data_IF_380283417988
#
_entry.id   IF_380283417988
#
_cell.length_a   1.000
_cell.length_b   1.000
_cell.length_c   1.000
_cell.angle_alpha   90.00
_cell.angle_beta   90.00
_cell.angle_gamma   90.00
#
_symmetry.space_group_name_H-M   'P 1'
#
loop_
_entity.id
_entity.type
_entity.pdbx_description
1 polymer ?
#
# COMPACT_ATOMS: atom_id res chain seq x y z
N UNK A 1 -58.60 27.97 -56.81
CA UNK A 1 -58.37 29.04 -55.66
C UNK A 1 -57.30 28.82 -54.55
N UNK A 2 -56.69 29.89 -54.35
CA UNK A 2 -55.36 29.99 -53.69
C UNK A 2 -54.82 28.59 -52.34
N UNK A 3 -53.55 28.41 -52.62
CA UNK A 3 -52.18 29.01 -51.32
C UNK A 3 -52.38 27.88 -50.34
N UNK A 4 -51.35 26.74 -49.81
CA UNK A 4 -50.32 27.22 -48.67
C UNK A 4 -49.16 26.31 -49.14
N UNK A 5 -48.30 26.41 -48.75
CA UNK A 5 -46.84 25.43 -48.88
C UNK A 5 -46.81 24.47 -47.64
N UNK A 6 -46.11 23.43 -47.59
CA UNK A 6 -44.94 22.52 -46.93
C UNK A 6 -44.10 22.08 -47.72
N UNK A 7 -42.64 21.84 -46.97
CA UNK A 7 -41.64 21.52 -47.46
C UNK A 7 -41.25 20.06 -47.13
N UNK A 8 -40.25 19.78 -48.52
CA UNK A 8 -39.97 18.64 -48.21
C UNK A 8 -38.24 18.18 -47.44
N UNK A 9 -38.30 17.15 -46.77
CA UNK A 9 -36.95 16.54 -46.77
C UNK A 9 -36.92 14.79 -46.52
N UNK A 10 -35.76 14.73 -47.59
CA UNK A 10 -35.46 13.49 -48.66
C UNK A 10 -34.24 12.86 -47.77
N UNK A 11 -34.28 11.38 -47.58
CA UNK A 11 -33.72 10.21 -46.59
C UNK A 11 -32.55 10.15 -47.32
N UNK A 12 -31.03 9.88 -47.52
CA UNK A 12 -30.09 9.40 -48.51
C UNK A 12 -29.79 8.04 -48.20
N UNK A 13 -29.74 7.24 -48.98
CA UNK A 13 -29.18 6.03 -49.52
C UNK A 13 -27.98 4.83 -48.32
N UNK A 14 -28.79 3.87 -48.12
CA UNK A 14 -27.90 2.78 -47.53
C UNK A 14 -26.68 2.39 -47.87
N UNK A 15 -25.90 3.31 -48.63
CA UNK A 15 -24.96 2.61 -49.84
C UNK A 15 -23.31 3.01 -48.76
N UNK A 16 -23.61 4.01 -47.66
CA UNK A 16 -22.10 4.31 -46.79
C UNK A 16 -22.36 3.15 -45.75
N UNK A 17 -22.86 2.07 -45.47
CA UNK A 17 -22.59 1.01 -44.43
C UNK A 17 -21.94 -0.36 -44.81
N UNK A 18 -21.28 -0.70 -46.21
CA UNK A 18 -20.87 -1.55 -46.89
C UNK A 18 -19.35 -1.52 -46.61
N UNK A 19 -18.99 -0.47 -46.79
CA UNK A 19 -17.57 0.06 -47.22
C UNK A 19 -16.50 -0.39 -45.88
N UNK A 20 -17.03 0.08 -44.84
CA UNK A 20 -16.58 -0.24 -43.79
C UNK A 20 -16.30 -1.55 -42.94
N UNK A 21 -17.08 -2.58 -43.03
CA UNK A 21 -17.07 -4.10 -43.18
C UNK A 21 -15.99 -4.92 -43.92
N UNK A 22 -15.79 -3.57 -44.91
CA UNK A 22 -14.19 -4.60 -45.96
C UNK A 22 -13.14 -4.03 -45.72
N UNK A 23 -12.68 -3.05 -45.40
CA UNK A 23 -11.59 -2.60 -44.34
C UNK A 23 -11.37 -3.27 -42.87
N UNK A 24 -12.37 -3.37 -42.12
CA UNK A 24 -11.95 -4.37 -41.40
C UNK A 24 -11.81 -5.66 -41.04
N UNK A 25 -11.86 -6.46 -42.15
CA UNK A 25 -11.23 -7.92 -42.95
C UNK A 25 -10.01 -7.89 -43.36
N UNK A 26 -9.91 -6.85 -43.98
CA UNK A 26 -8.24 -6.76 -44.37
C UNK A 26 -7.10 -5.80 -43.46
N UNK A 27 -7.71 -5.22 -42.42
CA UNK A 27 -6.98 -5.21 -41.11
C UNK A 27 -6.06 -6.47 -40.30
N UNK A 28 -7.88 -7.49 -40.03
CA UNK A 28 -7.15 -8.38 -39.43
C UNK A 28 -6.36 -9.42 -40.48
N UNK A 29 -6.35 -9.17 -41.35
CA UNK A 29 -5.51 -10.51 -42.75
C UNK A 29 -3.79 -10.01 -42.57
N UNK A 30 -3.93 -8.64 -42.78
CA UNK A 30 -2.37 -7.78 -43.00
C UNK A 30 -1.82 -8.00 -41.23
N UNK A 31 -2.48 -8.36 -40.01
CA UNK A 31 -2.03 -8.43 -38.82
C UNK A 31 -0.97 -9.85 -39.05
N UNK A 32 -1.68 -10.91 -39.43
CA UNK A 32 -0.77 -11.89 -39.58
C UNK A 32 -0.14 -12.33 -40.27
N UNK A 33 0.45 -11.53 -41.62
CA UNK A 33 1.92 -11.38 -41.73
C UNK A 33 2.80 -10.14 -41.51
N UNK A 34 2.81 -9.21 -40.61
CA UNK A 34 3.74 -8.67 -39.74
C UNK A 34 4.57 -9.23 -38.81
N UNK A 35 4.97 -10.50 -38.94
CA UNK A 35 5.61 -11.44 -38.24
C UNK A 35 6.98 -11.89 -38.77
N UNK A 36 7.89 -11.21 -39.63
CA UNK A 36 8.86 -10.97 -40.44
C UNK A 36 8.95 -9.89 -40.75
N UNK A 37 9.55 -8.98 -40.31
CA UNK A 37 10.59 -7.95 -41.07
C UNK A 37 11.62 -7.09 -40.15
N UNK A 38 12.73 -6.99 -40.15
CA UNK A 38 13.90 -6.17 -39.35
C UNK A 38 13.85 -4.58 -40.30
N UNK A 39 13.82 -3.29 -39.22
CA UNK A 39 14.40 -2.39 -39.26
C UNK A 39 13.72 -1.16 -39.85
N UNK A 40 13.14 -1.05 -40.46
CA UNK A 40 12.05 -0.20 -40.78
C UNK A 40 10.84 0.71 -40.71
N UNK A 41 10.35 0.15 -39.57
CA UNK A 41 9.13 0.34 -38.48
C UNK A 41 9.40 1.70 -38.02
N UNK A 42 10.08 1.99 -37.52
CA UNK A 42 10.70 3.04 -36.91
C UNK A 42 10.28 4.68 -37.66
N UNK A 43 10.92 4.46 -39.37
CA UNK A 43 10.25 5.90 -39.89
C UNK A 43 8.96 5.53 -40.51
N UNK A 44 8.61 4.72 -40.61
CA UNK A 44 6.88 5.07 -41.21
C UNK A 44 5.78 5.15 -40.29
N UNK A 45 5.84 4.69 -38.63
CA UNK A 45 5.44 5.00 -37.27
C UNK A 45 5.01 6.39 -37.49
N UNK A 46 6.44 7.06 -37.58
CA UNK A 46 6.63 8.09 -37.25
C UNK A 46 5.96 9.35 -37.85
N UNK A 47 5.77 8.89 -39.51
CA UNK A 47 5.02 9.75 -40.15
C UNK A 47 3.12 9.57 -40.08
N UNK A 48 2.89 8.21 -39.70
CA UNK A 48 1.56 8.23 -39.05
C UNK A 48 0.90 8.94 -38.20
N UNK A 49 1.79 9.42 -36.91
CA UNK A 49 1.86 10.05 -35.67
C UNK A 49 1.70 11.38 -36.38
N UNK A 50 2.59 11.96 -36.90
CA UNK A 50 2.43 13.36 -37.33
C UNK A 50 1.26 13.93 -37.72
N UNK A 51 0.19 12.84 -38.57
CA UNK A 51 -1.35 12.93 -39.21
C UNK A 51 -2.87 12.87 -38.35
N UNK A 52 -2.05 12.70 -37.22
CA UNK A 52 -3.38 11.90 -36.35
C UNK A 52 -3.81 13.01 -35.52
N UNK A 53 -5.41 13.70 -35.39
CA UNK A 53 -6.00 14.23 -34.39
C UNK A 53 -5.62 14.25 -33.07
N UNK A 54 -5.35 15.68 -32.27
CA UNK A 54 -4.87 15.26 -30.37
C UNK A 54 -5.85 14.79 -30.12
N UNK A 55 -7.29 14.75 -30.22
CA UNK A 55 -8.15 14.07 -28.86
C UNK A 55 -7.96 12.21 -28.90
N UNK A 56 -7.54 11.83 -30.14
CA UNK A 56 -7.40 10.70 -30.28
C UNK A 56 -5.17 9.93 -29.78
N UNK A 57 -4.43 10.51 -29.91
CA UNK A 57 -3.41 11.11 -29.09
C UNK A 57 -3.60 10.78 -27.63
N UNK A 58 -4.12 10.76 -26.25
CA UNK A 58 -4.17 10.52 -25.34
C UNK A 58 -4.18 9.11 -24.80
N UNK A 59 -4.93 7.85 -25.86
CA UNK A 59 -5.05 6.75 -25.68
C UNK A 59 -3.85 6.56 -26.40
N UNK A 60 -3.22 6.47 -27.18
CA UNK A 60 -2.05 6.12 -28.29
C UNK A 60 -1.11 6.37 -27.44
N UNK A 61 -0.80 7.54 -26.49
CA UNK A 61 0.75 7.47 -25.36
C UNK A 61 0.57 6.42 -24.84
N UNK A 62 -0.21 5.75 -24.03
CA UNK A 62 -0.52 4.57 -22.97
C UNK A 62 0.23 3.66 -23.33
N UNK A 63 -0.74 3.00 -25.13
CA UNK A 63 0.17 2.08 -25.58
C UNK A 63 1.18 2.08 -26.09
N UNK A 64 1.99 3.44 -26.40
CA UNK A 64 3.25 3.72 -26.84
C UNK A 64 4.70 3.54 -25.64
N UNK A 65 3.88 3.99 -24.44
CA UNK A 65 4.39 3.75 -23.25
C UNK A 65 4.47 2.64 -22.28
N UNK A 66 3.49 2.14 -22.39
CA UNK A 66 3.82 1.00 -21.96
C UNK A 66 4.47 -0.36 -22.92
N UNK A 67 4.49 -0.07 -24.40
CA UNK A 67 4.68 -0.89 -25.04
C UNK A 67 6.94 -0.79 -24.61
N UNK A 68 6.94 0.76 -24.25
CA UNK A 68 8.05 0.81 -24.22
C UNK A 68 8.88 0.60 -22.75
N UNK A 69 8.23 0.45 -21.71
CA UNK A 69 8.06 -0.21 -20.26
C UNK A 69 8.08 -1.83 -20.59
N UNK A 70 8.14 -2.05 -21.36
CA UNK A 70 8.07 -3.79 -21.98
C UNK A 70 9.12 -3.82 -22.71
N UNK A 71 9.78 -3.39 -23.58
CA UNK A 71 11.17 -2.97 -23.74
C UNK A 71 12.40 -3.00 -22.85
N UNK A 72 12.16 -2.39 -22.14
CA UNK A 72 12.87 -2.08 -20.68
C UNK A 72 13.11 -3.16 -19.45
N UNK A 73 11.66 -4.09 -19.70
CA UNK A 73 11.70 -4.60 -18.28
C UNK A 73 11.81 -4.19 -16.84
N UNK A 74 10.88 -4.91 -16.11
CA UNK A 74 11.13 -4.38 -14.90
C UNK A 74 12.75 -4.12 -13.95
N UNK A 75 12.93 -3.18 -13.63
CA UNK A 75 14.41 -3.19 -13.18
C UNK A 75 14.95 -4.42 -12.48
N UNK A 76 15.30 -5.19 -12.38
CA UNK A 76 15.76 -6.41 -11.43
C UNK A 76 16.33 -6.18 -10.15
N UNK A 77 15.79 -6.69 -9.24
CA UNK A 77 16.73 -6.51 -7.95
C UNK A 77 16.52 -5.50 -7.22
N UNK A 78 15.09 -4.62 -7.88
CA UNK A 78 14.69 -3.46 -7.02
C UNK A 78 13.31 -3.64 -7.06
N UNK A 79 13.06 -2.97 -5.30
CA UNK A 79 11.92 -3.33 -4.96
C UNK A 79 11.20 -2.03 -4.30
N UNK A 80 9.69 -1.39 -4.40
CA UNK A 80 9.11 0.06 -3.45
C UNK A 80 8.27 -0.92 -2.84
N UNK A 81 7.87 -0.15 -1.73
CA UNK A 81 7.42 -0.68 -0.41
C UNK A 81 7.07 0.73 0.25
N UNK A 82 5.54 0.42 0.59
CA UNK A 82 4.90 1.45 0.82
C UNK A 82 4.59 1.48 2.19
N UNK A 83 3.93 2.13 3.03
CA UNK A 83 3.02 2.21 4.14
C UNK A 83 1.53 3.05 3.22
N UNK A 84 0.50 2.22 3.94
CA UNK A 84 -0.21 2.88 3.49
C UNK A 84 -0.91 4.01 3.60
N UNK A 85 -1.81 3.96 5.24
CA UNK A 85 -2.11 5.46 5.65
C UNK A 85 -1.34 6.96 6.00
N UNK A 86 -1.47 7.16 5.28
CA UNK A 86 -0.72 8.70 4.87
C UNK A 86 0.42 8.88 3.79
N UNK A 87 0.51 7.58 3.40
CA UNK A 87 1.27 7.35 2.37
C UNK A 87 0.84 7.12 1.17
N UNK A 88 -0.19 6.40 0.97
CA UNK A 88 -0.64 5.99 -0.40
C UNK A 88 -2.13 6.56 -0.17
N UNK A 89 -2.75 6.79 0.67
CA UNK A 89 -3.86 7.26 0.90
C UNK A 89 -3.97 8.64 1.56
N UNK A 90 -4.91 9.29 1.94
CA UNK A 90 -5.39 10.33 2.93
C UNK A 90 -5.59 9.51 4.38
N UNK A 91 -5.16 10.24 5.62
CA UNK A 91 -5.71 9.53 6.78
C UNK A 91 -6.99 8.99 6.79
N UNK A 92 -6.89 8.14 7.04
CA UNK A 92 -8.09 6.73 7.16
C UNK A 92 -9.29 6.91 6.09
N UNK A 93 -9.15 7.60 4.96
CA UNK A 93 -9.38 7.44 3.19
C UNK A 93 -9.04 6.46 2.52
N UNK A 94 -10.42 6.35 1.57
CA UNK A 94 -9.60 5.17 0.41
C UNK A 94 -8.85 5.95 -0.49
N UNK A 95 -8.14 5.02 -0.93
CA UNK A 95 -7.10 5.41 -2.16
C UNK A 95 -7.96 6.10 -3.26
N UNK A 96 -7.54 7.11 -4.07
CA UNK A 96 -8.00 7.82 -5.06
C UNK A 96 -7.83 6.80 -6.22
N UNK A 97 -8.50 6.95 -7.46
CA UNK A 97 -8.09 6.49 -9.10
C UNK A 97 -6.87 6.77 -9.30
N UNK A 98 -6.15 7.77 -9.29
CA UNK A 98 -5.33 8.15 -9.87
C UNK A 98 -4.02 7.64 -9.05
N UNK A 99 -3.90 7.38 -7.72
CA UNK A 99 -2.91 6.65 -6.98
C UNK A 99 -3.28 4.87 -7.43
N UNK A 100 -4.00 4.52 -7.66
CA UNK A 100 -4.28 3.34 -8.35
C UNK A 100 -3.82 2.92 -9.53
N UNK A 101 -4.14 3.80 -10.29
CA UNK A 101 -3.63 4.08 -11.89
C UNK A 101 -2.06 3.97 -11.48
N UNK A 102 -1.51 5.06 -10.80
CA UNK A 102 -0.36 5.40 -10.60
C UNK A 102 0.96 3.81 -10.02
N UNK A 103 0.26 3.43 -9.63
CA UNK A 103 0.56 2.11 -8.58
C UNK A 103 0.44 1.06 -9.84
N UNK A 104 0.14 1.23 -10.48
CA UNK A 104 -0.42 -0.11 -11.72
C UNK A 104 1.19 0.27 -12.55
N UNK A 105 1.08 1.33 -13.52
CA UNK A 105 2.58 2.14 -13.88
C UNK A 105 3.43 1.53 -13.32
N UNK A 106 3.92 1.96 -12.13
CA UNK A 106 4.79 1.57 -11.15
C UNK A 106 5.28 0.27 -11.15
N UNK A 107 4.25 -0.46 -10.91
CA UNK A 107 4.37 -1.94 -10.93
C UNK A 107 5.02 -2.61 -12.18
N UNK A 108 4.75 -1.96 -13.42
CA UNK A 108 5.54 -2.12 -14.52
C UNK A 108 6.85 -2.32 -14.88
N UNK A 109 7.22 -1.50 -14.19
CA UNK A 109 8.72 -0.62 -14.61
C UNK A 109 9.80 -1.39 -13.01
N UNK A 110 8.86 -1.54 -11.84
CA UNK A 110 9.98 -2.07 -10.63
C UNK A 110 9.02 -2.36 -9.79
N UNK A 111 9.81 -3.98 -8.77
CA UNK A 111 8.30 -4.63 -8.04
C UNK A 111 7.70 -3.73 -6.82
N UNK A 112 6.64 -3.61 -6.79
CA UNK A 112 5.59 -2.76 -5.92
C UNK A 112 4.96 -3.58 -4.63
N UNK A 113 5.39 -3.40 -3.39
CA UNK A 113 5.11 -3.78 -2.05
C UNK A 113 3.81 -2.76 -1.53
N UNK A 114 3.65 -3.17 -0.50
CA UNK A 114 2.41 -2.52 0.78
C UNK A 114 2.84 -3.42 1.80
N UNK A 115 3.34 -2.41 2.52
CA UNK A 115 2.97 -3.30 4.42
C UNK A 115 2.03 -2.06 5.39
N UNK A 116 1.38 -2.28 6.43
CA UNK A 116 0.43 -1.50 7.56
C UNK A 116 0.80 -3.00 8.07
N UNK A 117 0.56 -2.03 9.78
CA UNK A 117 0.47 -2.59 10.73
C UNK A 117 -0.79 -3.12 11.30
N UNK A 118 -1.97 -2.53 10.23
CA UNK A 118 -3.52 -3.36 10.22
C UNK A 118 -3.46 -4.50 9.51
N UNK A 119 -4.44 -5.22 10.16
CA UNK A 119 -5.28 -6.54 9.35
C UNK A 119 -5.68 -6.56 7.86
N UNK A 120 -5.27 -7.37 7.26
CA UNK A 120 -6.08 -7.25 5.37
C UNK A 120 -6.86 -6.87 5.21
N UNK A 121 -8.01 -6.99 6.16
CA UNK A 121 -9.42 -6.21 6.16
C UNK A 121 -9.15 -4.80 5.67
N UNK A 122 -8.72 -4.09 6.65
CA UNK A 122 -8.17 -2.44 7.13
C UNK A 122 -7.83 -2.09 5.62
N UNK A 123 -6.61 -3.13 5.33
CA UNK A 123 -5.87 -2.64 4.03
C UNK A 123 -6.54 -2.55 2.56
N UNK A 124 -7.30 -3.55 2.88
CA UNK A 124 -8.49 -3.62 1.58
C UNK A 124 -9.44 -2.65 1.76
N UNK A 125 -9.78 -2.34 2.85
CA UNK A 125 -10.80 -1.21 3.39
C UNK A 125 -10.23 0.15 2.20
N UNK A 126 -8.96 0.33 2.12
CA UNK A 126 -8.16 1.85 2.26
C UNK A 126 -7.61 1.39 0.04
N UNK A 127 -6.81 0.58 0.37
CA UNK A 127 -6.36 -0.11 -1.59
C UNK A 127 -7.22 -0.87 -2.16
N UNK A 128 -8.52 -0.87 -1.61
CA UNK A 128 -9.24 -1.70 -2.49
C UNK A 128 -9.24 -3.55 -2.43
N UNK A 129 -10.57 -4.05 -2.83
CA UNK A 129 -10.92 -5.56 -2.58
C UNK A 129 -9.83 -6.34 -2.71
N UNK A 130 -9.54 -5.82 -4.51
CA UNK A 130 -8.46 -6.93 -5.19
C UNK A 130 -6.72 -6.32 -4.85
N UNK A 131 -6.52 -5.40 -3.54
CA UNK A 131 -5.04 -4.99 -2.91
C UNK A 131 -3.81 -6.18 -3.09
N UNK A 132 -4.36 -7.83 -2.99
CA UNK A 132 -3.55 -8.93 -2.73
C UNK A 132 -3.08 -9.42 -4.60
N UNK A 133 -3.82 -9.12 -5.64
CA UNK A 133 -3.46 -9.10 -6.85
C UNK A 133 -2.99 -8.08 -7.44
N UNK A 134 -3.15 -6.71 -6.85
CA UNK A 134 -2.96 -5.31 -7.39
C UNK A 134 -1.26 -4.89 -7.70
N UNK A 135 -0.77 -5.41 -6.13
CA UNK A 135 0.78 -5.51 -6.04
C UNK A 135 1.23 -6.63 -5.92
N UNK A 136 2.85 -6.66 -6.30
CA UNK A 136 3.61 -8.32 -6.09
C UNK A 136 3.64 -8.35 -4.55
N UNK A 137 3.38 -7.59 -3.46
CA UNK A 137 3.83 -8.17 -2.53
C UNK A 137 2.60 -7.10 -1.53
N UNK A 138 2.57 -8.09 -0.50
CA UNK A 138 1.73 -7.33 0.37
C UNK A 138 1.44 -7.70 1.86
N UNK A 139 2.07 -6.77 2.78
CA UNK A 139 1.93 -7.40 4.36
C UNK A 139 1.32 -6.64 4.93
N UNK A 140 0.63 -7.34 5.54
CA UNK A 140 -0.54 -7.70 6.76
C UNK A 140 0.36 -7.37 8.51
N UNK A 141 0.01 -6.58 9.57
CA UNK A 141 0.48 -6.83 10.17
C UNK A 141 1.69 -6.56 10.35
N UNK A 142 2.23 -5.88 9.86
CA UNK A 142 3.93 -5.63 9.93
C UNK A 142 4.25 -7.22 8.93
N UNK A 143 3.68 -7.61 8.29
CA UNK A 143 4.46 -8.85 7.89
C UNK A 143 4.06 -9.79 8.16
N UNK A 144 3.44 -9.86 9.27
CA UNK A 144 3.08 -11.37 10.34
C UNK A 144 2.57 -12.19 9.09
N UNK A 145 1.35 -11.17 8.39
CA UNK A 145 0.63 -12.18 7.16
C UNK A 145 1.17 -11.50 6.19
N UNK A 146 1.87 -12.62 5.32
CA UNK A 146 2.20 -11.78 3.82
C UNK A 146 1.95 -12.69 2.59
N UNK A 147 1.74 -11.82 1.58
CA UNK A 147 1.18 -12.70 0.13
C UNK A 147 2.10 -12.14 -0.56
N UNK A 148 2.63 -12.94 -1.63
CA UNK A 148 3.56 -12.52 -2.82
C UNK A 148 2.62 -13.05 -4.35
N UNK A 149 2.09 -12.36 -4.82
CA UNK A 149 1.60 -12.55 -6.00
C UNK A 149 0.21 -12.85 -6.69
N UNK A 150 -0.51 -12.73 -5.07
CA UNK A 150 -1.67 -12.87 -5.10
C UNK A 150 -1.45 -14.24 -3.84
N UNK A 151 -0.55 -14.72 -4.14
CA UNK A 151 -0.32 -16.25 -2.89
C UNK A 151 0.12 -15.79 -1.49
N UNK A 152 -0.21 -16.35 -0.66
CA UNK A 152 -0.07 -16.64 1.03
C UNK A 152 1.33 -17.31 0.62
N UNK A 153 2.17 -16.57 1.59
CA UNK A 153 3.50 -16.57 1.60
C UNK A 153 3.76 -16.94 3.20
N UNK A 154 3.27 -16.07 4.36
CA UNK A 154 4.09 -16.29 5.56
C UNK A 154 2.98 -15.79 6.48
N UNK A 155 2.56 -16.82 7.58
CA UNK A 155 1.66 -16.26 8.98
C UNK A 155 2.65 -16.92 9.87
N UNK A 156 2.65 -15.88 11.22
CA UNK A 156 2.79 -15.87 11.99
C UNK A 156 2.10 -14.96 13.12
N UNK A 157 1.69 -15.62 14.41
CA UNK A 157 0.82 -15.28 15.51
C UNK A 157 1.92 -14.88 16.80
N UNK A 158 1.53 -14.11 17.63
CA UNK A 158 1.86 -14.46 19.22
C UNK A 158 1.81 -15.31 19.61
N UNK A 159 1.00 -16.06 19.65
CA UNK A 159 0.41 -17.51 20.38
C UNK A 159 1.62 -18.66 19.46
N UNK A 160 1.68 -18.46 18.25
CA UNK A 160 2.64 -19.44 17.70
C UNK A 160 4.37 -19.45 18.19
N UNK A 161 4.46 -17.85 17.94
CA UNK A 161 5.76 -17.50 18.30
C UNK A 161 6.54 -17.55 20.05
N UNK A 162 5.55 -17.01 21.01
CA UNK A 162 5.98 -17.38 22.29
C UNK A 162 5.31 -18.83 23.12
N UNK A 163 4.32 -19.32 22.33
CA UNK A 163 3.61 -20.85 23.07
C UNK A 163 3.34 -20.31 24.27
N UNK A 164 1.88 -21.17 24.37
CA UNK A 164 1.10 -21.25 25.68
C UNK A 164 1.49 -20.70 27.00
N UNK A 165 2.73 -21.42 27.47
CA UNK A 165 3.39 -21.63 28.59
C UNK A 165 3.47 -20.11 29.40
N UNK A 166 4.51 -19.47 28.43
CA UNK A 166 4.78 -18.14 28.55
C UNK A 166 3.98 -17.13 28.19
N UNK A 167 3.08 -17.27 27.05
CA UNK A 167 1.90 -16.34 27.31
C UNK A 167 0.99 -16.44 28.83
N UNK A 168 0.65 -17.15 29.22
CA UNK A 168 -0.10 -17.63 30.36
C UNK A 168 0.75 -17.13 31.53
N UNK A 169 2.04 -16.62 31.34
CA UNK A 169 2.91 -16.35 32.53
C UNK A 169 2.54 -14.90 32.66
N UNK A 170 2.97 -14.71 31.50
CA UNK A 170 2.76 -13.43 31.00
C UNK A 170 1.15 -12.70 31.34
N UNK A 171 0.56 -13.37 31.33
CA UNK A 171 -1.30 -12.55 30.55
C UNK A 171 -1.43 -12.84 32.80
N UNK A 172 -1.10 -14.15 33.59
CA UNK A 172 -1.35 -14.27 34.25
C UNK A 172 -0.81 -12.93 35.34
N UNK A 173 0.91 -12.65 35.15
CA UNK A 173 1.32 -11.55 36.06
C UNK A 173 0.17 -10.45 35.49
N UNK A 174 0.52 -10.24 34.34
CA UNK A 174 -0.17 -8.72 34.34
C UNK A 174 -1.45 -8.49 35.11
N UNK A 175 -2.63 -9.88 34.74
CA UNK A 175 -3.68 -9.42 35.69
C UNK A 175 -3.79 -9.47 37.57
N UNK A 176 -2.57 -10.04 37.69
CA UNK A 176 -2.24 -9.79 39.36
C UNK A 176 -2.06 -8.68 39.59
N UNK A 177 -0.87 -7.61 38.66
CA UNK A 177 -0.41 -6.42 38.84
C UNK A 177 -1.83 -5.62 38.73
N UNK A 178 -2.62 -5.50 37.69
CA UNK A 178 -4.12 -4.69 37.10
C UNK A 178 -5.00 -4.82 38.05
N UNK A 179 -5.02 -6.04 38.70
CA UNK A 179 -5.96 -6.28 40.21
C UNK A 179 -5.46 -5.67 41.72
N UNK A 180 -4.07 -5.89 41.95
CA UNK A 180 -3.47 -4.96 43.00
C UNK A 180 -3.30 -3.52 42.74
N UNK A 181 -3.40 -2.52 41.04
CA UNK A 181 -3.26 -1.50 40.59
C UNK A 181 -4.25 -0.44 41.53
N UNK A 182 -3.61 0.70 42.31
CA UNK A 182 -5.12 1.70 43.01
C UNK A 182 -4.63 3.10 41.68
N UNK A 183 -5.53 3.00 41.39
CA UNK A 183 -6.30 3.75 40.11
C UNK A 183 -7.75 4.09 40.19
N UNK A 184 -8.25 5.56 40.15
CA UNK A 184 -9.84 6.26 40.20
C UNK A 184 -10.55 5.21 39.41
N UNK A 185 -10.18 4.68 38.59
CA UNK A 185 -11.01 3.88 37.78
C UNK A 185 -11.27 3.12 36.97
N UNK A 186 -11.68 1.44 37.45
CA UNK A 186 -11.30 0.12 36.33
C UNK A 186 -12.90 0.03 36.18
N UNK A 187 -12.63 -0.79 34.55
CA UNK A 187 -13.22 -1.07 34.08
C UNK A 187 -13.40 -2.69 33.23
N UNK A 188 -13.24 -2.97 31.83
CA UNK A 188 -13.13 -4.01 31.66
C UNK A 188 -11.99 -4.09 30.38
N UNK A 189 -11.81 -5.47 29.70
CA UNK A 189 -11.11 -5.62 28.58
C UNK A 189 -9.62 -5.07 29.08
N UNK A 190 -8.59 -5.40 29.99
CA UNK A 190 -7.66 -5.05 30.52
C UNK A 190 -6.39 -5.57 29.70
N UNK A 191 -6.28 -6.95 29.26
CA UNK A 191 -5.70 -7.43 28.01
C UNK A 191 -6.15 -7.81 26.86
N UNK A 192 -6.36 -7.10 26.18
CA UNK A 192 -6.93 -8.01 24.68
C UNK A 192 -5.46 -8.67 23.69
N UNK A 193 -6.28 -9.65 23.85
CA UNK A 193 -5.69 -10.54 22.86
C UNK A 193 -5.48 -9.96 21.21
N UNK A 194 -4.66 -10.16 20.56
CA UNK A 194 -4.55 -10.09 18.77
C UNK A 194 -3.62 -10.92 18.35
N UNK A 195 -3.71 -11.23 16.93
CA UNK A 195 -2.50 -11.85 16.31
C UNK A 195 -1.44 -11.55 16.68
N UNK A 196 -0.82 -10.00 16.39
CA UNK A 196 0.31 -9.81 16.41
C UNK A 196 1.28 -9.84 17.83
N UNK A 197 0.07 -9.27 19.16
CA UNK A 197 0.45 -8.53 20.00
C UNK A 197 -0.51 -8.35 21.22
N UNK A 198 -0.37 -8.33 22.72
CA UNK A 198 -1.41 -7.97 23.30
C UNK A 198 -1.34 -6.30 23.68
N UNK A 199 -2.87 -6.43 23.96
CA UNK A 199 -2.59 -4.85 24.33
C UNK A 199 -3.27 -4.49 25.63
N UNK A 200 -2.23 -3.93 26.72
CA UNK A 200 -2.82 -3.78 28.07
C UNK A 200 -3.59 -2.44 27.89
N UNK A 201 -4.69 -2.53 29.52
CA UNK A 201 -4.90 -1.27 29.42
C UNK A 201 -5.28 -1.25 30.43
N UNK A 202 -4.62 -0.48 31.98
CA UNK A 202 -4.50 -0.49 32.95
C UNK A 202 -6.43 -0.10 33.83
N UNK A 203 -6.69 0.69 33.09
CA UNK A 203 -8.27 1.27 33.50
C UNK A 203 -9.50 0.27 32.64
N UNK A 204 -8.73 -0.61 31.56
CA UNK A 204 -9.55 -1.27 30.97
C UNK A 204 -10.22 -0.64 29.45
N UNK A 205 -9.88 -1.11 28.30
CA UNK A 205 -10.57 -0.32 27.35
C UNK A 205 -12.06 -0.15 27.05
N UNK A 206 -12.91 -0.97 27.93
CA UNK A 206 -14.18 -0.63 28.01
C UNK A 206 -14.88 0.59 28.57
N UNK A 207 -13.96 1.61 28.97
CA UNK A 207 -13.73 2.73 29.34
C UNK A 207 -14.65 4.04 28.30
N UNK A 208 -15.27 4.67 29.08
CA UNK A 208 -15.88 5.51 28.15
C UNK A 208 -14.94 7.03 27.53
N UNK A 209 -15.25 7.52 26.60
CA UNK A 209 -14.25 8.38 25.95
C UNK A 209 -14.21 9.06 27.35
N UNK A 210 -14.80 9.86 28.32
CA UNK A 210 -14.67 11.20 29.62
C UNK A 210 -13.50 10.16 30.06
N UNK A 211 -13.78 8.76 30.37
CA UNK A 211 -12.82 8.29 31.60
C UNK A 211 -11.41 8.32 30.42
N UNK A 212 -11.33 8.19 29.28
CA UNK A 212 -9.98 7.89 28.56
C UNK A 212 -9.46 9.15 28.88
N UNK A 213 -10.26 10.30 28.46
CA UNK A 213 -9.59 11.99 28.54
C UNK A 213 -9.05 11.67 30.19
N UNK A 214 -9.43 11.54 31.49
CA UNK A 214 -9.80 11.69 32.51
C UNK A 214 -8.50 10.76 33.03
N UNK A 215 -8.72 9.32 32.57
CA UNK A 215 -7.16 8.24 32.77
C UNK A 215 -5.91 9.07 32.01
N UNK A 216 -5.59 9.55 30.82
CA UNK A 216 -4.66 9.90 30.06
C UNK A 216 -3.94 11.41 31.40
N UNK A 217 -4.73 12.12 31.70
CA UNK A 217 -4.48 13.19 32.93
C UNK A 217 -4.07 12.41 33.85
N UNK A 218 -4.48 11.92 34.46
CA UNK A 218 -4.04 11.08 35.57
C UNK A 218 -2.78 10.00 35.20
N UNK A 219 -2.53 9.51 34.36
CA UNK A 219 -1.10 8.89 33.81
C UNK A 219 -0.60 9.06 33.68
N UNK A 220 -0.73 10.76 33.21
CA UNK A 220 0.21 12.08 33.16
C UNK A 220 1.34 12.75 34.28
N UNK A 221 0.30 12.21 35.22
CA UNK A 221 1.10 13.11 36.71
C UNK A 221 1.26 11.85 36.95
N UNK A 222 0.97 10.54 37.23
CA UNK A 222 1.07 9.60 38.21
C UNK A 222 2.48 8.24 37.68
N UNK A 223 2.58 8.54 36.15
CA UNK A 223 3.01 7.68 35.75
C UNK A 223 2.71 5.94 35.82
N UNK A 224 1.37 5.61 35.27
CA UNK A 224 0.84 4.07 35.57
C UNK A 224 1.65 3.21 34.84
N UNK A 225 1.05 3.88 33.27
CA UNK A 225 1.77 2.58 32.10
C UNK A 225 3.24 2.74 32.35
N UNK A 226 4.05 3.60 32.25
CA UNK A 226 5.26 3.80 32.33
C UNK A 226 5.84 2.68 33.24
N UNK A 227 5.72 3.19 35.00
CA UNK A 227 6.21 2.46 35.91
C UNK A 227 5.85 0.58 35.39
N UNK A 228 4.14 0.62 35.21
CA UNK A 228 4.01 -0.70 34.98
C UNK A 228 5.07 -1.44 33.90
N UNK A 229 4.96 -0.67 32.43
CA UNK A 229 5.77 -1.28 32.17
C UNK A 229 6.99 -1.83 31.82
N UNK A 230 7.92 -1.01 32.72
CA UNK A 230 9.30 -1.27 33.53
C UNK A 230 9.32 -2.14 34.50
N UNK A 231 8.11 -2.40 35.05
CA UNK A 231 8.42 -3.90 36.24
C UNK A 231 8.11 -4.92 34.82
N UNK A 232 7.19 -5.06 34.10
CA UNK A 232 6.73 -6.28 33.09
C UNK A 232 8.31 -6.42 32.13
N UNK A 233 8.72 -5.28 31.64
CA UNK A 233 10.05 -4.92 30.81
C UNK A 233 11.05 -5.81 31.72
N UNK A 234 11.54 -5.72 33.39
CA UNK A 234 12.45 -6.21 34.07
C UNK A 234 11.76 -7.95 34.33
N UNK A 235 10.89 -8.21 34.55
CA UNK A 235 10.33 -9.19 35.10
C UNK A 235 10.31 -10.50 33.74
N UNK A 236 9.78 -10.10 32.26
CA UNK A 236 9.75 -10.66 31.51
C UNK A 236 10.20 -10.64 30.59
N UNK A 237 12.52 -10.10 30.87
CA UNK A 237 13.25 -9.62 29.72
C UNK A 237 14.08 -10.88 29.35
N UNK A 238 13.79 -11.75 29.16
CA UNK A 238 14.05 -13.44 29.14
C UNK A 238 13.11 -13.79 27.72
N UNK A 239 11.92 -12.77 27.58
CA UNK A 239 11.32 -13.04 26.48
C UNK A 239 11.84 -12.41 25.16
N UNK A 240 12.61 -11.02 25.57
CA UNK A 240 12.76 -10.25 24.64
C UNK A 240 11.37 -9.96 23.72
N UNK A 241 10.62 -8.75 24.72
CA UNK A 241 9.49 -8.73 24.24
C UNK A 241 9.95 -6.65 23.83
N UNK A 242 9.02 -5.98 23.16
CA UNK A 242 8.75 -4.74 23.00
C UNK A 242 7.74 -4.58 23.46
N UNK A 243 7.79 -3.20 24.24
CA UNK A 243 6.52 -2.62 25.38
C UNK A 243 6.51 -1.22 24.25
N UNK A 244 5.44 -0.69 24.16
CA UNK A 244 4.79 0.47 23.37
C UNK A 244 4.30 1.35 24.28
N UNK A 245 4.45 2.28 24.74
CA UNK A 245 2.87 3.33 25.04
C UNK A 245 2.60 4.05 23.99
N UNK A 246 1.20 3.97 23.93
CA UNK A 246 0.44 4.55 22.76
C UNK A 246 -0.85 5.06 23.01
N UNK A 247 -1.43 6.21 22.40
CA UNK A 247 -2.85 6.69 23.05
C UNK A 247 -3.07 6.87 24.22
N UNK A 248 -4.92 7.14 24.80
CA UNK A 248 -5.03 8.02 26.02
C UNK A 248 -4.58 6.27 27.12
N UNK A 249 -4.77 5.32 26.98
CA UNK A 249 -5.05 4.07 27.75
C UNK A 249 -4.42 2.75 28.13
N UNK A 250 -3.45 2.74 27.00
CA UNK A 250 -2.99 1.52 26.94
C UNK A 250 -1.31 1.63 26.47
N UNK A 251 -0.64 0.27 26.34
CA UNK A 251 0.19 0.15 25.61
C UNK A 251 0.52 -1.45 25.16
N UNK A 252 1.10 -1.63 23.79
CA UNK A 252 1.53 -2.55 23.20
C UNK A 252 2.50 -3.68 23.51
N UNK A 253 2.40 -5.27 23.79
CA UNK A 253 2.93 -5.84 23.96
C UNK A 253 3.23 -7.00 22.39
N UNK A 254 4.56 -7.24 22.01
CA UNK A 254 4.41 -7.79 21.00
C UNK A 254 6.50 -8.13 21.22
N UNK A 255 7.07 -8.81 20.62
CA UNK A 255 7.95 -9.77 20.27
C UNK A 255 8.96 -8.69 19.97
N UNK A 256 10.56 -8.29 20.17
CA UNK A 256 11.18 -7.21 19.54
C UNK A 256 11.46 -7.42 18.18
N UNK A 257 10.99 -7.11 17.31
CA UNK A 257 11.24 -7.02 15.31
C UNK A 257 10.11 -6.96 14.90
N UNK A 258 8.49 -6.91 15.61
CA UNK A 258 7.48 -7.23 14.98
C UNK A 258 7.06 -5.81 14.74
N UNK A 259 7.46 -5.01 14.17
CA UNK A 259 7.50 -3.75 13.87
C UNK A 259 7.67 -3.97 12.54
N UNK A 260 7.31 -3.06 11.08
CA UNK A 260 7.65 -3.07 9.99
C UNK A 260 8.99 -4.06 9.45
N UNK A 261 10.11 -3.70 9.95
CA UNK A 261 11.14 -4.47 9.46
C UNK A 261 10.47 -6.21 9.15
N UNK A 262 9.98 -6.35 10.35
CA UNK A 262 9.41 -7.71 10.13
C UNK A 262 9.16 -8.23 8.20
N UNK A 263 8.50 -7.13 7.56
CA UNK A 263 8.26 -7.57 6.48
C UNK A 263 9.46 -8.42 5.48
N UNK A 264 10.77 -7.50 6.09
CA UNK A 264 12.06 -7.59 5.01
C UNK A 264 12.60 -8.86 4.73
N UNK A 265 12.26 -9.79 5.95
CA UNK A 265 12.80 -11.32 5.74
C UNK A 265 12.15 -11.83 4.34
N UNK A 266 11.32 -11.18 4.00
CA UNK A 266 10.42 -11.73 2.95
C UNK A 266 11.38 -11.19 1.53
N UNK A 267 12.11 -10.31 1.48
CA UNK A 267 12.70 -9.42 0.77
C UNK A 267 14.45 -9.93 0.53
N UNK A 268 14.74 -10.65 1.00
CA UNK A 268 16.53 -11.17 0.63
C UNK A 268 16.42 -11.05 -0.87
N UNK A 269 15.79 -11.67 -1.53
CA UNK A 269 16.10 -11.50 -3.28
C UNK A 269 16.54 -10.10 -3.76
N UNK A 270 16.10 -8.86 -2.82
CA UNK A 270 16.29 -7.33 -3.20
C UNK A 270 17.24 -7.04 -2.90
N UNK A 271 18.35 -6.09 -3.83
CA UNK A 271 19.65 -5.57 -3.54
C UNK A 271 19.50 -3.76 -3.45
N UNK A 272 18.25 -3.85 -4.00
CA UNK A 272 17.64 -2.28 -3.62
C UNK A 272 16.19 -2.21 -3.11
N UNK A 273 15.53 -1.69 -1.85
CA UNK A 273 14.20 -1.84 -1.25
C UNK A 273 14.08 -0.45 -0.72
N UNK A 274 13.51 0.26 -1.71
CA UNK A 274 12.91 1.90 -1.17
C UNK A 274 11.76 1.44 -0.52
N UNK A 275 12.16 2.05 0.57
CA UNK A 275 10.71 2.40 1.32
C UNK A 275 9.72 3.80 1.45
N UNK A 276 9.03 4.03 1.12
CA UNK A 276 8.29 5.42 1.32
C UNK A 276 7.66 5.11 2.63
N UNK A 277 7.16 6.32 3.76
CA UNK A 277 6.03 6.35 4.66
C UNK A 277 6.46 8.13 4.99
N UNK A 278 5.21 7.96 6.55
CA UNK A 278 4.48 9.73 6.77
C UNK A 278 5.31 9.84 8.19
N UNK A 279 5.08 8.67 8.65
CA UNK A 279 5.99 8.72 10.21
C UNK A 279 7.08 7.77 10.66
N UNK A 280 7.95 8.37 9.80
CA UNK A 280 9.24 8.14 9.45
C UNK A 280 10.43 8.73 10.86
N UNK A 281 9.41 9.32 12.18
CA UNK A 281 10.05 10.17 12.64
C UNK A 281 10.56 9.24 14.08
N UNK A 282 10.73 9.59 14.95
CA UNK A 282 11.95 8.80 16.06
C UNK A 282 10.18 8.26 17.00
N UNK A 283 9.83 7.24 16.65
CA UNK A 283 8.38 6.92 17.62
C UNK A 283 6.88 6.47 16.68
N UNK A 284 7.40 7.11 15.26
CA UNK A 284 6.50 6.79 14.67
C UNK A 284 6.75 5.02 14.16
N UNK A 285 5.49 4.81 13.30
CA UNK A 285 5.36 3.41 13.18
C UNK A 285 6.35 2.93 11.85
N UNK A 286 7.07 4.03 11.20
CA UNK A 286 7.67 3.59 9.82
C UNK A 286 9.08 3.95 10.67
N UNK A 287 9.83 4.54 11.58
CA UNK A 287 10.88 4.87 12.24
C UNK A 287 11.53 3.93 11.56
N UNK A 288 11.65 2.44 12.58
CA UNK A 288 12.21 1.14 12.54
C UNK A 288 12.68 0.61 10.96
N UNK A 289 11.67 0.87 9.61
CA UNK A 289 11.80 0.12 8.93
C UNK A 289 12.37 1.46 7.91
N UNK A 290 11.99 2.81 8.16
CA UNK A 290 13.05 3.86 7.27
C UNK A 290 14.04 3.63 7.59
N UNK A 291 14.84 3.40 8.94
CA UNK A 291 16.41 3.81 9.73
C UNK A 291 16.64 2.16 9.24
N UNK A 292 15.84 1.59 8.45
CA UNK A 292 17.00 0.04 8.25
C UNK A 292 17.88 0.34 7.56
N UNK A 293 18.90 -0.36 7.47
CA UNK A 293 20.25 -0.52 6.89
C UNK A 293 19.85 -1.32 5.37
N UNK A 294 18.67 -1.95 5.38
CA UNK A 294 18.48 -3.03 4.17
C UNK A 294 17.57 -2.10 2.99
N UNK A 295 17.48 -0.92 3.87
CA UNK A 295 16.03 0.08 3.06
C UNK A 295 16.74 1.27 2.53
N UNK A 296 16.63 1.90 1.75
CA UNK A 296 16.15 3.70 0.92
C UNK A 296 15.74 4.30 1.45
N UNK A 297 15.25 5.25 2.71
CA UNK A 297 14.01 5.39 2.24
C UNK A 297 13.71 6.91 2.58
N UNK A 298 12.13 6.77 2.18
CA UNK A 298 11.46 8.49 1.53
C UNK A 298 10.77 8.66 2.34
N UNK A 299 10.57 9.71 3.49
CA UNK A 299 9.99 10.42 3.99
C UNK A 299 9.00 10.98 2.92
N UNK A 300 7.47 11.15 3.14
CA UNK A 300 6.17 11.24 2.45
C UNK A 300 5.52 12.44 3.40
N UNK A 301 4.35 13.69 2.92
CA UNK A 301 3.81 13.87 3.90
C UNK A 301 2.10 13.80 3.46
N UNK A 302 2.08 13.37 2.75
CA UNK A 302 1.06 13.02 1.56
C UNK A 302 0.92 12.14 0.06
N UNK A 303 -0.50 11.48 -0.23
CA UNK A 303 0.11 11.06 -1.31
C UNK A 303 0.59 11.20 -2.95
N UNK A 304 0.06 12.66 -2.40
CA UNK A 304 0.92 13.47 -3.85
C UNK A 304 2.44 13.80 -3.88
N UNK A 305 2.95 13.57 -2.47
CA UNK A 305 4.38 13.64 -2.52
C UNK A 305 4.97 12.09 -2.82
N UNK A 306 4.14 10.87 -2.47
CA UNK A 306 4.51 9.59 -3.16
C UNK A 306 4.45 9.82 -4.44
N UNK A 307 3.83 9.95 -5.36
CA UNK A 307 3.55 9.84 -6.46
C UNK A 307 4.52 11.09 -7.04
N UNK A 308 5.11 12.38 -6.44
CA UNK A 308 6.43 12.67 -7.09
C UNK A 308 7.70 11.73 -7.18
N UNK A 309 7.75 12.23 -5.66
CA UNK A 309 9.17 11.37 -5.56
C UNK A 309 9.52 10.04 -6.45
N UNK A 310 8.04 8.96 -6.60
CA UNK A 310 7.91 7.93 -7.26
C UNK A 310 8.29 8.14 -8.80
N UNK A 311 7.69 9.07 -9.36
CA UNK A 311 7.69 9.68 -10.86
C UNK A 311 9.85 10.14 -11.22
N UNK A 312 9.97 11.18 -10.37
CA UNK A 312 11.32 11.40 -10.08
C UNK A 312 12.25 10.30 -9.89
N UNK A 313 11.83 8.73 -9.41
CA UNK A 313 13.08 7.52 -8.94
C UNK A 313 12.95 6.99 -10.18
N UNK A 314 12.08 6.94 -10.41
CA UNK A 314 11.31 5.58 -11.33
C UNK A 314 10.88 5.35 -12.81
N UNK A 315 10.25 7.17 -12.80
CA UNK A 315 9.56 6.88 -14.23
C UNK A 315 10.01 8.65 -15.14
N UNK A 316 10.92 8.83 -14.50
CA UNK A 316 11.83 10.46 -14.89
C UNK A 316 12.09 10.20 -16.41
N UNK A 317 12.57 8.82 -16.91
CA UNK A 317 13.55 8.38 -18.10
C UNK A 317 12.65 8.25 -18.74
N UNK A 318 11.14 7.81 -18.67
CA UNK A 318 9.98 7.23 -19.52
C UNK A 318 9.12 8.15 -20.18
N UNK A 319 8.85 9.66 -19.17
CA UNK A 319 8.37 10.54 -19.68
C UNK A 319 9.51 11.82 -20.65
N UNK A 320 10.48 11.63 -20.53
CA UNK A 320 12.21 12.42 -21.09
C UNK A 320 11.54 11.81 -22.58
N UNK A 321 11.60 10.25 -22.71
CA UNK A 321 11.60 9.56 -24.03
C UNK A 321 10.19 9.80 -24.58
N UNK A 322 8.87 10.29 -24.18
CA UNK A 322 7.52 10.58 -24.71
C UNK A 322 7.35 12.34 -25.42
N UNK A 323 8.24 12.52 -24.85
CA UNK A 323 8.37 14.50 -24.96
C UNK A 323 8.91 14.34 -26.66
N UNK A 324 10.61 13.85 -26.31
CA UNK A 324 11.12 13.52 -27.26
C UNK A 324 10.69 12.70 -28.97
N UNK A 325 9.53 12.22 -28.69
CA UNK A 325 8.92 11.59 -29.89
C UNK A 325 8.09 12.48 -30.39
N UNK A 326 7.83 13.71 -31.42
CA UNK A 326 6.64 14.25 -31.53
C UNK A 326 5.61 13.35 -32.83
#
# INVERSE_FOLDING_TARGET
>A
MHYSERARCTIPDLKEWESTFTIGKLVLKETENILQLSRSETEREKLYIAQTPRPLLRKFNWKLESKYCNMLGKKAGVLTLFDVDGTLTLPRKEVTPKMLEFMQRLREVVTVGVVGGSDLVKISEQLGKTVISDYDYVFSENGLIAHKDGKHIGTQSLKSFLGEDKLKELINFTLHYIADLDIPIKRGTFIEFRSGMLNVSPIGRNCSHEERNEFEQYDKVHNVRQKMVAILREKFAHLNLTFSIGGQISFDVFPNGWDKTYCLRYLDDFQEIHFFGDKTYKGGNDYEIFESERTIGHTVTCPDDTLKLCTELFLRNLEEASIYNP
#
